data_IF_862825509300
#
_entry.id   IF_862825509300
#
_cell.length_a   1.000
_cell.length_b   1.000
_cell.length_c   1.000
_cell.angle_alpha   90.00
_cell.angle_beta   90.00
_cell.angle_gamma   90.00
#
_symmetry.space_group_name_H-M   'P 1'
#
loop_
_entity.id
_entity.type
_entity.pdbx_description
1 polymer ?
#
# COMPACT_ATOMS: atom_id res chain seq x y z
N UNK A 1 3.56 -6.22 -6.95
CA UNK A 1 3.04 -4.28 -7.04
C UNK A 1 1.59 -5.08 -7.89
N UNK A 2 0.37 -4.73 -8.15
CA UNK A 2 -0.83 -4.99 -8.67
C UNK A 2 -1.19 -4.02 -9.41
N UNK A 3 -1.57 -3.79 -10.84
CA UNK A 3 -2.01 -2.56 -11.63
C UNK A 3 -3.35 -2.61 -11.80
N UNK A 4 -4.00 -2.05 -11.31
CA UNK A 4 -5.68 -2.23 -11.52
C UNK A 4 -6.12 -1.80 -13.27
N UNK A 5 -6.55 -2.66 -13.70
CA UNK A 5 -7.19 -2.66 -15.36
C UNK A 5 -8.08 -1.54 -15.29
N UNK A 6 -9.06 -1.11 -14.09
CA UNK A 6 -10.61 -0.50 -14.38
C UNK A 6 -9.92 0.80 -13.83
N UNK A 7 -8.54 1.74 -13.13
CA UNK A 7 -8.84 3.00 -12.69
C UNK A 7 -7.39 3.55 -13.66
N UNK A 8 -6.39 2.66 -14.00
CA UNK A 8 -5.24 2.64 -13.98
C UNK A 8 -4.32 3.27 -13.14
N UNK A 9 -4.60 2.76 -12.29
CA UNK A 9 -4.12 3.55 -10.48
C UNK A 9 -3.31 1.83 -9.99
N UNK A 10 -1.99 2.26 -9.37
CA UNK A 10 -0.54 1.20 -8.74
C UNK A 10 -1.97 1.29 -7.32
N UNK A 11 -1.81 -0.31 -7.13
CA UNK A 11 -2.26 -1.09 -5.67
C UNK A 11 -1.52 -1.62 -5.56
N UNK A 12 -1.42 -2.11 -4.30
CA UNK A 12 -0.76 -3.17 -3.47
C UNK A 12 -2.25 -4.05 -2.44
N UNK A 13 -2.30 -4.92 -3.48
CA UNK A 13 -2.72 -6.22 -3.28
C UNK A 13 -2.27 -7.35 -2.50
N UNK A 14 -3.03 -8.09 -1.89
CA UNK A 14 -1.91 -9.35 -1.03
C UNK A 14 -2.09 -10.12 -2.30
N UNK A 15 -1.14 -11.09 -2.13
CA UNK A 15 -1.01 -12.02 -2.90
C UNK A 15 -1.50 -13.37 -2.65
N UNK A 16 -2.46 -13.42 -1.94
CA UNK A 16 -3.10 -14.61 -1.52
C UNK A 16 -4.23 -14.48 -1.74
N UNK A 17 -5.14 -14.16 -2.56
CA UNK A 17 -6.51 -13.80 -2.63
C UNK A 17 -6.83 -15.48 -3.25
N UNK A 18 -8.01 -16.46 -3.02
CA UNK A 18 -8.97 -15.09 -2.51
C UNK A 18 -9.02 -14.99 -1.33
N UNK A 19 -8.44 -16.02 0.11
CA UNK A 19 -8.11 -15.19 1.28
C UNK A 19 -7.79 -14.49 2.13
N UNK A 20 -7.39 -13.21 1.14
CA UNK A 20 -7.41 -12.06 1.25
C UNK A 20 -7.50 -11.13 0.33
N UNK A 21 -8.72 -10.39 1.04
CA UNK A 21 -8.93 -9.49 -0.42
C UNK A 21 -8.83 -7.93 -0.53
N UNK A 22 -7.96 -7.30 0.55
CA UNK A 22 -7.27 -6.37 0.95
C UNK A 22 -6.49 -5.74 0.03
N UNK A 23 -6.75 -4.88 -0.09
CA UNK A 23 -6.12 -3.91 -1.16
C UNK A 23 -6.56 -2.36 -1.30
N UNK A 24 -4.64 -1.71 -1.15
CA UNK A 24 -4.42 -0.40 -0.85
C UNK A 24 -4.12 0.41 -2.30
N UNK A 25 -4.91 1.27 -2.50
CA UNK A 25 -4.76 2.13 -3.13
C UNK A 25 -2.71 3.17 -3.07
N UNK A 26 -2.12 2.83 -3.62
CA UNK A 26 -1.06 3.79 -3.89
C UNK A 26 -1.20 4.75 -5.02
N UNK A 27 0.31 5.72 -4.36
CA UNK A 27 0.12 6.94 -5.23
C UNK A 27 0.73 6.60 -6.77
N UNK A 28 0.55 6.91 -8.04
CA UNK A 28 0.72 6.84 -9.37
C UNK A 28 2.19 7.28 -9.53
N UNK A 29 2.68 8.26 -8.55
CA UNK A 29 3.56 8.95 -8.46
C UNK A 29 4.56 8.84 -7.16
N UNK A 30 6.12 8.57 -6.97
CA UNK A 30 6.98 8.53 -5.82
C UNK A 30 7.65 7.12 -5.81
N UNK A 31 8.84 6.69 -5.20
CA UNK A 31 9.31 5.41 -5.27
C UNK A 31 8.60 4.88 -3.90
N UNK A 32 8.13 3.99 -3.66
CA UNK A 32 7.46 3.32 -2.41
C UNK A 32 9.01 2.46 -1.58
N UNK A 33 9.11 2.16 -0.54
CA UNK A 33 10.03 1.53 0.53
C UNK A 33 8.66 1.51 1.63
N UNK A 34 8.74 -0.59 1.15
CA UNK A 34 7.84 -0.73 2.63
C UNK A 34 9.01 -0.43 3.69
N UNK A 35 8.42 -0.59 4.79
CA UNK A 35 8.98 -0.52 6.04
C UNK A 35 9.10 -1.71 6.67
N UNK A 36 9.89 -2.47 7.36
CA UNK A 36 9.24 -3.55 8.52
C UNK A 36 8.34 -3.71 9.87
N UNK A 37 7.39 -2.17 10.00
CA UNK A 37 6.72 -1.81 10.70
C UNK A 37 5.31 -2.04 10.10
N UNK A 38 4.74 -2.53 10.93
CA UNK A 38 3.16 -2.80 10.28
C UNK A 38 2.35 -1.93 11.46
N UNK A 39 1.25 -1.28 10.83
CA UNK A 39 -0.16 -0.44 11.85
C UNK A 39 -0.36 -1.20 12.24
N UNK A 40 -0.94 -0.77 13.42
CA UNK A 40 -2.25 -1.61 14.31
C UNK A 40 -3.16 -1.96 13.76
N UNK A 41 -3.68 -1.81 12.03
CA UNK A 41 -4.77 -2.60 11.46
C UNK A 41 -4.32 -3.80 10.29
N UNK A 42 -2.69 -4.16 10.50
CA UNK A 42 -2.05 -5.03 10.11
C UNK A 42 -1.51 -4.72 8.96
N UNK A 43 -1.65 -3.60 8.47
CA UNK A 43 -0.95 -3.27 7.00
C UNK A 43 0.24 -2.90 7.25
N UNK A 44 1.21 -2.85 6.22
CA UNK A 44 2.42 -2.20 6.29
C UNK A 44 2.69 -0.95 6.02
N UNK A 45 3.32 -0.20 7.08
CA UNK A 45 4.03 1.23 6.92
C UNK A 45 4.75 1.22 5.66
N UNK A 46 4.68 2.36 4.73
CA UNK A 46 5.01 2.58 3.65
C UNK A 46 5.87 4.16 3.41
N UNK A 47 6.50 4.55 3.01
CA UNK A 47 7.56 5.24 2.77
C UNK A 47 7.19 5.70 1.10
N UNK A 48 6.77 7.21 1.05
CA UNK A 48 6.91 7.52 -0.36
C UNK A 48 7.48 8.51 -0.78
N UNK A 49 8.41 8.50 -1.72
CA UNK A 49 9.15 9.26 -2.32
C UNK A 49 10.95 9.64 -1.32
N UNK A 50 11.35 10.77 -1.45
CA UNK A 50 12.36 10.90 -0.74
C UNK A 50 12.30 10.86 0.90
N UNK A 51 11.41 11.92 1.61
CA UNK A 51 10.88 11.70 2.70
C UNK A 51 10.26 10.59 3.25
N UNK A 52 11.25 10.55 4.14
CA UNK A 52 11.04 9.74 5.72
C UNK A 52 9.90 9.42 6.05
N UNK A 53 8.46 10.03 5.23
CA UNK A 53 7.23 9.82 6.32
C UNK A 53 6.46 8.78 6.27
N UNK A 54 6.51 8.23 7.48
CA UNK A 54 6.23 6.85 7.78
C UNK A 54 4.28 6.64 7.73
N UNK A 55 3.82 6.16 6.09
CA UNK A 55 2.55 6.24 6.56
C UNK A 55 2.03 4.99 6.13
N UNK A 56 0.68 4.82 7.01
CA UNK A 56 -0.20 3.62 6.50
C UNK A 56 -0.35 3.38 5.46
N UNK A 57 -0.13 2.47 4.60
CA UNK A 57 -0.62 2.07 3.21
C UNK A 57 -1.90 1.94 3.02
N UNK A 58 -2.68 2.22 4.17
CA UNK A 58 -4.42 1.76 4.07
C UNK A 58 -4.82 3.44 4.83
N UNK A 59 -5.41 4.34 3.76
CA UNK A 59 -6.07 5.36 4.71
C UNK A 59 -7.21 5.33 4.88
N UNK A 60 -7.75 3.94 5.06
CA UNK A 60 -9.43 3.73 5.71
C UNK A 60 -9.20 3.62 7.40
N UNK A 61 -7.85 3.59 7.72
CA UNK A 61 -7.64 3.43 9.15
C UNK A 61 -6.36 4.22 9.56
N UNK A 62 -6.12 5.37 9.26
CA UNK A 62 -4.94 6.19 9.45
C UNK A 62 -5.69 7.59 10.54
#
# INVERSE_FOLDING_TARGET
MIYSKKTGKRFVGCSNYPKCTKSYPLPQKGKITFTDEACECGAPLIVIGKKKEKRCIDPQHA
#
